data_IF_741853484805
#
_entry.id   IF_741853484805
#
_cell.length_a   1.000
_cell.length_b   1.000
_cell.length_c   1.000
_cell.angle_alpha   90.00
_cell.angle_beta   90.00
_cell.angle_gamma   90.00
#
_symmetry.space_group_name_H-M   'P 1'
#
loop_
_entity.id
_entity.type
_entity.pdbx_description
1 polymer ?
#
# COMPACT_ATOMS: atom_id res chain seq x y z
N UNK A 1 -3.62 14.90 -109.70
CA UNK A 1 -4.40 14.18 -108.49
C UNK A 1 -4.62 13.75 -107.22
N UNK A 2 -4.38 14.71 -106.05
CA UNK A 2 -4.04 13.87 -104.95
C UNK A 2 -4.96 14.86 -104.22
N UNK A 3 -6.30 13.96 -103.41
CA UNK A 3 -6.95 14.32 -102.38
C UNK A 3 -6.29 14.41 -101.53
N UNK A 4 -6.46 15.58 -100.75
CA UNK A 4 -6.28 15.84 -98.98
C UNK A 4 -7.23 15.27 -98.23
N UNK A 5 -6.87 14.64 -97.28
CA UNK A 5 -8.21 14.05 -96.30
C UNK A 5 -8.23 15.22 -95.16
N UNK A 6 -9.12 15.84 -95.02
CA UNK A 6 -9.01 16.56 -94.23
C UNK A 6 -9.25 16.11 -92.38
N UNK A 7 -8.45 15.82 -91.62
CA UNK A 7 -8.78 14.91 -90.07
C UNK A 7 -9.69 16.07 -89.49
N UNK A 8 -10.83 15.66 -88.93
CA UNK A 8 -11.40 16.80 -87.98
C UNK A 8 -10.75 17.18 -86.22
N UNK A 9 -11.21 17.96 -85.94
CA UNK A 9 -10.68 18.53 -84.74
C UNK A 9 -11.38 17.76 -83.78
N UNK A 10 -10.25 17.28 -82.55
CA UNK A 10 -10.62 16.94 -81.35
C UNK A 10 -10.97 17.98 -80.40
N UNK A 11 -12.31 17.60 -80.05
CA UNK A 11 -13.37 18.46 -78.80
C UNK A 11 -12.08 17.37 -78.21
N UNK A 12 -11.69 18.85 -76.82
CA UNK A 12 -11.09 19.20 -75.71
C UNK A 12 -12.27 19.12 -74.83
N UNK A 13 -12.81 18.03 -74.25
CA UNK A 13 -13.69 17.66 -73.04
C UNK A 13 -12.79 18.16 -71.94
N UNK A 14 -13.17 19.10 -71.12
CA UNK A 14 -12.59 19.80 -69.94
C UNK A 14 -13.63 18.43 -69.10
N UNK A 15 -13.30 17.43 -68.54
CA UNK A 15 -13.83 16.74 -67.36
C UNK A 15 -13.91 17.67 -65.91
N UNK A 16 -14.87 18.20 -65.79
CA UNK A 16 -15.00 18.34 -64.74
C UNK A 16 -15.14 17.10 -63.79
N UNK A 17 -13.94 17.05 -62.69
CA UNK A 17 -13.80 16.46 -61.65
C UNK A 17 -15.19 16.71 -60.52
N UNK A 18 -15.99 15.99 -60.23
CA UNK A 18 -16.39 16.44 -59.01
C UNK A 18 -15.66 16.08 -57.50
N UNK A 19 -15.37 16.69 -57.01
CA UNK A 19 -14.30 16.47 -56.02
C UNK A 19 -15.26 15.89 -55.05
N UNK A 20 -14.32 14.42 -54.36
CA UNK A 20 -15.89 13.61 -54.12
C UNK A 20 -16.07 14.54 -52.68
N UNK A 21 -17.36 14.58 -52.60
CA UNK A 21 -18.53 14.30 -50.86
C UNK A 21 -17.91 13.62 -50.02
N UNK A 22 -17.51 12.59 -50.69
CA UNK A 22 -16.47 11.63 -49.24
C UNK A 22 -15.61 11.84 -48.62
N UNK A 23 -14.95 13.28 -49.35
CA UNK A 23 -13.60 13.71 -48.67
C UNK A 23 -14.10 14.47 -47.75
N UNK A 24 -15.20 15.45 -48.02
CA UNK A 24 -15.70 16.31 -47.32
C UNK A 24 -16.28 15.78 -46.13
N UNK A 25 -16.79 14.89 -45.85
CA UNK A 25 -17.75 13.84 -44.81
C UNK A 25 -16.62 13.35 -44.26
N UNK A 26 -15.57 12.54 -45.01
CA UNK A 26 -14.55 12.13 -44.19
C UNK A 26 -13.59 13.10 -43.10
N UNK A 27 -13.43 14.34 -43.93
CA UNK A 27 -13.04 15.49 -42.63
C UNK A 27 -14.10 15.87 -41.87
N UNK A 28 -14.85 15.95 -41.65
CA UNK A 28 -15.98 16.64 -40.66
C UNK A 28 -16.05 15.15 -39.96
N UNK A 29 -16.20 14.09 -40.17
CA UNK A 29 -16.23 12.53 -39.00
C UNK A 29 -14.35 12.66 -38.58
N UNK A 30 -13.64 13.08 -39.02
CA UNK A 30 -12.15 13.28 -38.37
C UNK A 30 -12.15 14.10 -37.50
N UNK A 31 -12.90 15.22 -37.50
CA UNK A 31 -13.07 16.80 -36.46
C UNK A 31 -14.18 16.50 -35.30
N UNK A 32 -14.65 15.51 -35.58
CA UNK A 32 -15.92 15.31 -34.62
C UNK A 32 -15.35 14.34 -33.87
N UNK A 33 -14.13 13.27 -34.16
CA UNK A 33 -13.70 12.29 -33.52
C UNK A 33 -13.00 12.94 -32.19
N UNK A 34 -12.49 14.21 -32.29
CA UNK A 34 -11.52 14.76 -31.91
C UNK A 34 -12.30 15.47 -30.56
N UNK A 35 -13.47 15.69 -30.25
CA UNK A 35 -14.04 15.87 -28.78
C UNK A 35 -14.16 14.75 -28.18
N UNK A 36 -13.06 13.82 -27.75
CA UNK A 36 -12.69 12.88 -26.90
C UNK A 36 -12.83 13.51 -25.64
N UNK A 37 -14.12 13.07 -24.78
CA UNK A 37 -14.17 13.70 -22.87
C UNK A 37 -12.66 13.67 -22.88
N UNK A 38 -12.24 15.01 -22.21
CA UNK A 38 -11.00 15.21 -21.13
C UNK A 38 -11.35 14.04 -20.25
N UNK A 39 -11.08 13.16 -19.83
CA UNK A 39 -10.95 12.72 -18.60
C UNK A 39 -10.21 13.43 -18.05
N UNK A 40 -10.80 14.01 -17.39
CA UNK A 40 -9.89 14.88 -16.30
C UNK A 40 -9.18 14.02 -15.27
N UNK A 41 -8.10 13.78 -15.10
CA UNK A 41 -7.27 12.96 -14.10
C UNK A 41 -7.63 13.68 -13.04
N UNK A 42 -8.84 13.55 -12.49
CA UNK A 42 -9.42 13.18 -11.19
C UNK A 42 -8.89 11.93 -10.71
N UNK A 43 -7.75 11.86 -11.00
CA UNK A 43 -7.33 10.43 -10.30
C UNK A 43 -6.97 11.90 -8.82
N UNK A 44 -7.55 12.26 -8.28
CA UNK A 44 -7.07 12.53 -6.44
C UNK A 44 -6.80 11.29 -6.32
N UNK A 45 -5.35 11.19 -6.65
CA UNK A 45 -4.29 10.32 -5.74
C UNK A 45 -4.69 11.35 -4.36
N UNK A 46 -5.22 11.01 -3.25
CA UNK A 46 -5.51 11.74 -2.26
C UNK A 46 -4.35 11.60 -1.66
N UNK A 47 -3.79 12.67 -1.67
CA UNK A 47 -2.41 13.05 -0.97
C UNK A 47 -2.83 13.28 0.84
N UNK A 48 -1.61 11.49 0.84
CA UNK A 48 -1.52 11.57 2.31
C UNK A 48 -1.43 12.75 3.31
N UNK A 49 -2.51 13.22 4.03
CA UNK A 49 -2.21 13.71 5.11
C UNK A 49 -2.03 13.03 6.45
N UNK A 50 -0.72 13.80 6.98
CA UNK A 50 -0.62 12.99 8.60
C UNK A 50 -1.79 13.11 9.26
N UNK A 51 -1.96 12.93 10.62
CA UNK A 51 -3.25 12.98 11.34
C UNK A 51 -2.64 14.13 12.17
N UNK A 52 -4.06 14.35 12.18
CA UNK A 52 -4.04 15.34 13.13
C UNK A 52 -3.07 15.28 14.63
N UNK A 53 -2.41 16.44 15.77
CA UNK A 53 -2.04 16.00 16.63
C UNK A 53 -0.71 15.14 17.13
N UNK A 54 -1.06 14.10 18.34
CA UNK A 54 0.45 12.97 18.36
C UNK A 54 -0.30 12.59 19.87
N UNK A 55 -0.33 11.18 19.58
CA UNK A 55 -0.15 10.21 20.43
C UNK A 55 0.42 9.20 20.88
N UNK A 56 0.16 8.92 22.19
CA UNK A 56 1.81 7.56 22.73
C UNK A 56 0.93 6.60 23.65
N UNK A 57 1.09 5.43 23.67
CA UNK A 57 0.70 4.14 23.91
C UNK A 57 2.31 4.35 25.46
N UNK A 58 1.84 4.63 26.04
CA UNK A 58 3.14 4.24 27.36
C UNK A 58 3.33 2.90 27.69
N UNK A 59 4.29 2.84 28.46
CA UNK A 59 5.03 1.35 28.69
C UNK A 59 4.50 0.25 28.11
N UNK A 60 4.70 0.56 26.81
CA UNK A 60 5.12 -0.59 25.77
C UNK A 60 6.12 -1.68 26.07
N UNK A 61 6.20 -3.11 26.40
CA UNK A 61 7.47 -3.64 26.93
C UNK A 61 8.23 -3.46 25.27
N UNK A 62 9.95 -3.23 25.09
CA UNK A 62 10.63 -3.55 24.31
C UNK A 62 11.50 -5.01 24.00
N UNK A 63 11.61 -5.62 23.48
CA UNK A 63 12.51 -6.54 23.05
C UNK A 63 13.45 -6.84 22.08
N UNK A 64 14.49 -6.46 22.29
CA UNK A 64 15.48 -6.09 21.02
C UNK A 64 15.79 -7.54 20.07
N UNK A 65 15.50 -7.32 19.08
CA UNK A 65 15.75 -8.36 18.05
C UNK A 65 16.53 -8.95 17.72
N UNK A 66 16.95 -10.30 17.89
CA UNK A 66 17.92 -10.98 16.80
C UNK A 66 17.78 -10.93 15.73
N UNK A 67 18.15 -11.26 14.95
CA UNK A 67 17.92 -11.68 13.27
C UNK A 67 16.95 -12.56 13.33
N UNK A 68 16.02 -12.57 12.38
CA UNK A 68 14.43 -13.12 12.26
C UNK A 68 13.65 -13.26 13.54
N UNK A 69 13.91 -12.75 14.46
CA UNK A 69 12.34 -12.90 15.78
C UNK A 69 11.81 -11.74 15.31
N UNK A 70 11.52 -10.75 14.28
CA UNK A 70 10.65 -9.68 14.41
C UNK A 70 9.46 -9.99 15.39
N UNK A 71 8.93 -10.97 14.61
CA UNK A 71 7.32 -11.70 14.89
C UNK A 71 7.62 -11.57 16.82
N UNK A 72 8.28 -12.66 17.06
CA UNK A 72 8.14 -13.06 18.01
C UNK A 72 8.16 -12.10 19.28
N UNK A 73 9.21 -11.23 18.81
CA UNK A 73 9.44 -9.92 19.99
C UNK A 73 8.20 -8.85 19.95
N UNK A 74 8.01 -8.62 18.11
CA UNK A 74 6.49 -7.19 18.53
C UNK A 74 5.54 -8.55 19.52
N UNK A 75 5.25 -9.26 19.43
CA UNK A 75 4.21 -10.32 20.25
C UNK A 75 4.36 -10.14 21.01
N UNK A 76 5.41 -10.64 21.55
CA UNK A 76 5.68 -10.63 22.95
C UNK A 76 5.39 -8.94 23.74
N UNK A 77 5.97 -8.64 23.02
CA UNK A 77 5.98 -6.60 23.57
C UNK A 77 4.45 -6.37 23.60
N UNK A 78 4.07 -6.80 22.64
CA UNK A 78 2.05 -6.19 22.75
C UNK A 78 1.05 -7.24 24.30
N UNK A 79 1.97 -8.45 23.99
CA UNK A 79 1.07 -9.38 24.96
C UNK A 79 1.21 -8.93 26.40
N UNK A 80 2.96 -8.51 26.62
CA UNK A 80 3.73 -8.12 28.10
C UNK A 80 2.78 -7.40 28.24
N UNK A 81 2.46 -5.92 27.44
CA UNK A 81 1.76 -4.77 27.76
C UNK A 81 0.49 -4.85 28.55
N UNK A 82 -0.40 -6.50 28.09
CA UNK A 82 -1.72 -6.48 28.53
C UNK A 82 -1.85 -7.47 29.62
N UNK A 83 -0.07 -7.53 30.18
CA UNK A 83 -0.06 -8.58 31.62
C UNK A 83 0.48 -10.06 31.08
N UNK A 84 0.74 -10.22 29.70
CA UNK A 84 0.52 -11.83 30.24
C UNK A 84 2.40 -11.79 29.76
N UNK A 85 3.03 -12.48 31.02
CA UNK A 85 4.31 -12.66 30.96
C UNK A 85 4.93 -14.07 30.03
N UNK A 86 5.26 -13.54 29.02
CA UNK A 86 5.73 -14.45 27.80
C UNK A 86 7.18 -13.73 27.20
N UNK A 87 7.99 -14.26 26.67
CA UNK A 87 9.19 -13.91 26.28
C UNK A 87 9.00 -14.35 24.75
N UNK A 88 10.02 -13.67 23.95
CA UNK A 88 10.03 -13.40 23.03
C UNK A 88 9.96 -15.15 22.44
N UNK A 89 11.68 -15.63 22.88
CA UNK A 89 12.00 -17.02 22.77
C UNK A 89 10.76 -18.40 22.68
N UNK A 90 9.68 -18.32 24.21
CA UNK A 90 8.92 -18.93 24.22
C UNK A 90 8.03 -18.83 23.12
N UNK A 91 7.35 -17.69 22.66
CA UNK A 91 6.62 -17.57 21.25
C UNK A 91 7.59 -17.71 20.24
N UNK A 92 8.98 -17.83 20.16
CA UNK A 92 9.32 -18.71 18.79
C UNK A 92 9.62 -19.83 18.77
N UNK A 93 9.39 -20.90 20.03
CA UNK A 93 9.48 -22.27 19.79
C UNK A 93 7.78 -22.82 19.44
N UNK A 94 6.96 -21.87 19.53
CA UNK A 94 5.94 -22.00 19.04
C UNK A 94 5.14 -21.98 18.09
N UNK A 95 5.89 -20.69 17.28
CA UNK A 95 5.45 -20.15 15.58
C UNK A 95 6.72 -19.92 14.74
N UNK A 96 7.74 -19.84 15.54
CA UNK A 96 8.69 -19.43 14.52
C UNK A 96 9.02 -20.63 13.59
N UNK A 97 9.12 -20.45 12.27
CA UNK A 97 9.31 -21.27 11.13
C UNK A 97 10.52 -21.56 10.89
N UNK A 98 11.75 -22.61 10.36
CA UNK A 98 12.97 -22.60 10.30
C UNK A 98 12.70 -22.79 8.66
N UNK A 99 12.25 -23.25 8.15
CA UNK A 99 11.98 -23.34 6.02
C UNK A 99 12.17 -21.94 5.78
N UNK A 100 11.53 -21.06 6.09
CA UNK A 100 11.07 -20.00 6.38
C UNK A 100 12.08 -18.70 6.70
N UNK A 101 12.79 -18.96 7.42
CA UNK A 101 13.70 -18.10 8.61
C UNK A 101 12.96 -17.00 9.31
N UNK A 102 11.60 -17.40 9.40
CA UNK A 102 10.35 -16.44 10.20
C UNK A 102 9.43 -16.74 10.60
N UNK A 103 8.18 -16.31 10.76
CA UNK A 103 6.68 -16.22 11.28
C UNK A 103 5.64 -15.76 10.50
N UNK A 104 5.01 -16.68 10.72
CA UNK A 104 3.56 -16.34 9.61
C UNK A 104 3.04 -15.63 10.49
N UNK A 105 2.37 -14.89 9.94
CA UNK A 105 1.10 -13.61 10.65
C UNK A 105 -0.27 -14.62 10.90
N UNK A 106 -0.56 -15.89 9.97
CA UNK A 106 -1.33 -16.33 10.69
C UNK A 106 -1.28 -17.04 12.37
N UNK A 107 -0.05 -17.29 12.25
CA UNK A 107 0.53 -18.14 13.28
C UNK A 107 0.90 -16.98 14.98
N UNK A 108 0.67 -15.90 14.28
CA UNK A 108 0.84 -14.88 15.60
C UNK A 108 -0.63 -15.05 15.78
N UNK A 109 -1.75 -14.39 14.91
CA UNK A 109 -3.16 -14.36 15.19
C UNK A 109 -3.59 -15.65 15.90
N UNK A 110 -3.21 -16.72 15.71
CA UNK A 110 -3.78 -17.81 16.63
C UNK A 110 -3.49 -17.99 17.73
N UNK A 111 -2.25 -17.44 17.63
CA UNK A 111 -1.14 -17.48 19.17
C UNK A 111 -1.50 -16.84 20.30
N UNK A 112 -1.77 -15.61 19.71
CA UNK A 112 -2.37 -14.59 20.73
C UNK A 112 -4.07 -14.83 21.07
N UNK A 113 -4.77 -15.41 19.69
CA UNK A 113 -5.99 -15.89 20.58
C UNK A 113 -6.53 -17.24 21.46
N UNK A 114 -5.33 -18.00 21.28
CA UNK A 114 -4.84 -19.34 22.00
C UNK A 114 -4.61 -18.98 23.82
N UNK A 115 -4.28 -17.42 23.60
CA UNK A 115 -4.11 -16.64 25.09
C UNK A 115 -5.02 -16.14 25.39
N UNK A 116 -6.17 -16.05 24.82
CA UNK A 116 -7.01 -15.15 25.16
C UNK A 116 -7.49 -13.66 25.28
N UNK A 117 -6.29 -13.47 23.81
CA UNK A 117 -6.57 -12.26 22.98
C UNK A 117 -7.73 -11.80 22.16
N UNK A 118 -8.65 -11.03 21.88
CA UNK A 118 -8.90 -10.81 20.48
C UNK A 118 -7.93 -10.45 19.69
N UNK A 119 -7.64 -11.05 18.38
CA UNK A 119 -6.46 -10.56 17.69
C UNK A 119 -7.31 -10.31 16.15
N UNK A 120 -7.14 -9.75 15.58
CA UNK A 120 -7.59 -9.15 13.86
C UNK A 120 -6.76 -8.59 13.09
N UNK A 121 -6.37 -8.97 12.16
CA UNK A 121 -5.15 -8.53 10.99
C UNK A 121 -6.30 -8.35 10.10
N UNK A 122 -5.77 -7.12 9.32
CA UNK A 122 -6.02 -6.00 8.18
C UNK A 122 -5.52 -5.10 7.48
N UNK A 123 -5.99 -4.21 6.46
CA UNK A 123 -5.07 -3.66 5.55
C UNK A 123 -5.58 -2.52 6.67
N UNK A 124 -4.68 -1.59 7.20
CA UNK A 124 -4.76 -0.41 8.30
C UNK A 124 -4.21 0.76 7.36
N UNK A 125 -5.09 1.63 7.72
CA UNK A 125 -4.85 3.31 7.95
C UNK A 125 -3.78 4.27 8.88
N UNK A 126 -3.51 5.54 8.04
CA UNK A 126 -3.25 6.26 9.33
C UNK A 126 -4.13 6.48 10.43
N UNK A 127 -5.04 6.84 9.93
CA UNK A 127 -6.43 6.98 10.74
C UNK A 127 -6.56 5.60 11.67
N UNK A 128 -6.44 4.27 11.67
CA UNK A 128 -6.59 3.75 12.29
C UNK A 128 -5.33 3.30 13.59
N UNK A 129 -4.21 3.70 12.95
CA UNK A 129 -2.80 3.75 13.82
C UNK A 129 -2.97 4.78 14.71
N UNK A 130 -4.14 6.25 14.92
CA UNK A 130 -4.29 7.20 15.42
C UNK A 130 -5.57 6.42 16.44
N UNK A 131 -6.66 5.90 16.02
CA UNK A 131 -7.37 5.66 17.10
C UNK A 131 -6.87 4.69 17.72
N UNK A 132 -6.10 3.56 17.10
CA UNK A 132 -5.59 2.71 17.93
C UNK A 132 -4.50 3.43 19.20
N UNK A 133 -3.65 4.30 18.71
CA UNK A 133 -3.17 5.02 19.98
C UNK A 133 -3.48 6.06 20.77
N UNK A 134 -4.50 6.24 20.38
CA UNK A 134 -5.35 7.39 21.20
C UNK A 134 -6.19 6.49 22.22
N UNK A 135 -6.77 4.89 21.95
CA UNK A 135 -7.44 4.24 22.56
C UNK A 135 -6.34 3.28 23.33
N UNK A 136 -4.99 3.07 24.33
CA UNK A 136 -4.22 3.05 24.62
C UNK A 136 -3.79 1.46 23.72
N UNK A 137 -3.97 1.38 23.04
CA UNK A 137 -3.77 0.34 21.81
C UNK A 137 -2.66 0.20 21.08
N UNK A 138 -1.34 -0.58 21.42
CA UNK A 138 -0.14 -0.77 20.45
C UNK A 138 -0.53 -1.38 19.27
N UNK A 139 -0.08 -1.28 18.16
CA UNK A 139 -0.45 -2.53 17.01
C UNK A 139 1.14 -2.92 16.28
N UNK A 140 0.71 -4.56 16.15
CA UNK A 140 1.73 -4.29 15.47
C UNK A 140 1.37 -4.31 13.78
N UNK A 141 2.75 -3.83 13.35
CA UNK A 141 2.72 -3.80 11.50
C UNK A 141 4.02 -4.25 10.72
N UNK A 142 3.08 -5.04 9.75
CA UNK A 142 3.95 -5.37 8.91
C UNK A 142 4.95 -4.27 8.00
N UNK A 143 6.21 -4.05 7.61
CA UNK A 143 7.02 -3.31 6.50
C UNK A 143 7.90 -4.17 5.68
N UNK A 144 8.24 -3.66 4.50
CA UNK A 144 9.06 -4.72 3.50
C UNK A 144 10.41 -3.50 3.30
N UNK A 145 11.00 -3.73 4.18
CA UNK A 145 12.57 -3.36 4.06
C UNK A 145 13.33 -3.75 2.83
N UNK A 146 12.83 -4.69 2.01
CA UNK A 146 13.86 -4.85 0.90
C UNK A 146 13.57 -3.54 -0.54
N UNK A 147 15.13 -4.03 -1.16
CA UNK A 147 15.47 -3.10 -2.17
C UNK A 147 15.41 -3.70 -3.72
N UNK A 148 14.70 -3.23 -4.33
CA UNK A 148 14.26 -3.54 -6.05
C UNK A 148 13.27 -4.68 -5.88
N UNK A 149 13.51 -5.74 -6.16
CA UNK A 149 12.80 -7.01 -5.97
C UNK A 149 13.10 -8.16 -5.24
N UNK A 150 13.59 -7.55 -4.69
CA UNK A 150 14.26 -8.40 -2.97
C UNK A 150 12.95 -7.70 -1.99
N UNK A 151 12.36 -8.67 -1.43
CA UNK A 151 11.10 -8.50 -0.46
C UNK A 151 12.07 -9.07 1.24
N UNK A 152 11.94 -7.92 2.30
CA UNK A 152 12.70 -8.17 3.58
C UNK A 152 11.40 -7.71 4.15
N UNK A 153 10.24 -8.40 4.67
CA UNK A 153 9.77 -8.60 5.58
C UNK A 153 10.09 -8.21 7.16
N UNK A 154 9.39 -7.32 7.80
CA UNK A 154 9.94 -6.87 9.01
C UNK A 154 8.45 -6.49 10.15
N UNK A 155 8.37 -7.38 11.27
CA UNK A 155 7.74 -7.34 12.43
C UNK A 155 7.76 -5.33 13.03
N UNK A 156 7.31 -4.81 13.42
CA UNK A 156 7.39 -4.22 14.36
C UNK A 156 5.69 -3.09 15.11
N UNK A 157 6.53 -2.52 16.29
CA UNK A 157 5.21 -2.07 17.29
C UNK A 157 5.41 -0.79 17.17
N UNK A 158 4.22 -0.31 16.51
CA UNK A 158 3.74 0.89 16.26
C UNK A 158 3.08 1.66 17.88
N UNK A 159 3.38 2.63 18.96
CA UNK A 159 3.27 2.68 20.11
C UNK A 159 2.95 4.14 19.95
N UNK A 160 3.29 5.61 19.03
CA UNK A 160 2.61 6.84 18.75
C UNK A 160 2.97 6.78 17.37
N UNK A 161 1.71 8.05 17.31
CA UNK A 161 1.99 8.94 16.42
C UNK A 161 2.33 10.38 16.09
N UNK A 162 2.65 11.16 15.56
CA UNK A 162 2.65 12.66 15.35
C UNK A 162 2.70 13.11 13.92
N UNK A 163 2.85 14.48 13.61
CA UNK A 163 3.08 15.16 11.83
C UNK A 163 4.03 14.69 11.42
N UNK A 164 4.81 14.36 11.93
CA UNK A 164 6.08 14.22 11.40
C UNK A 164 6.40 12.52 10.89
N UNK A 165 5.72 11.32 12.22
CA UNK A 165 5.61 10.13 11.82
C UNK A 165 4.94 9.01 12.58
N UNK A 166 4.96 7.73 13.04
CA UNK A 166 4.76 7.06 13.49
C UNK A 166 5.87 6.97 14.79
N UNK A 167 6.12 6.47 16.21
CA UNK A 167 6.74 6.18 17.03
C UNK A 167 6.79 4.69 17.11
N UNK A 168 7.84 3.46 17.10
CA UNK A 168 7.94 2.49 16.85
C UNK A 168 9.07 1.73 17.52
N UNK A 169 8.33 0.95 18.38
CA UNK A 169 9.79 -0.28 18.65
C UNK A 169 10.18 -0.87 17.72
N UNK A 170 11.13 -1.25 17.08
CA UNK A 170 11.75 -2.04 16.20
C UNK A 170 13.10 -2.07 15.63
N UNK A 171 13.03 -3.62 15.60
CA UNK A 171 14.71 -3.99 15.42
C UNK A 171 15.79 -3.58 17.25
N UNK A 172 16.49 -2.87 16.94
CA UNK A 172 17.59 -2.84 18.43
C UNK A 172 16.99 -0.68 18.69
N UNK A 173 16.28 -0.55 18.21
CA UNK A 173 15.37 0.55 18.05
C UNK A 173 14.42 0.65 19.10
N UNK A 174 14.26 1.29 20.35
CA UNK A 174 13.13 1.50 21.06
C UNK A 174 13.06 2.95 21.06
N UNK A 175 11.33 2.80 21.25
CA UNK A 175 10.40 4.49 20.88
C UNK A 175 11.40 5.02 19.49
N UNK A 176 11.46 4.81 18.04
CA UNK A 176 12.36 5.17 17.31
C UNK A 176 11.26 6.24 16.33
N UNK A 177 11.21 7.87 16.39
CA UNK A 177 10.72 8.13 15.54
C UNK A 177 10.76 7.52 13.83
N UNK A 178 10.18 7.08 12.90
CA UNK A 178 9.86 6.67 11.59
C UNK A 178 9.06 7.64 10.58
N UNK A 179 9.99 8.70 10.13
CA UNK A 179 8.98 9.84 9.29
C UNK A 179 7.84 8.91 8.49
N UNK A 180 7.23 9.56 8.62
CA UNK A 180 5.73 8.94 7.56
C UNK A 180 6.26 8.73 5.91
N UNK A 181 7.28 10.25 5.33
CA UNK A 181 7.55 9.69 4.24
C UNK A 181 8.56 8.31 3.81
N UNK A 182 9.02 7.20 5.01
CA UNK A 182 9.83 6.44 5.01
C UNK A 182 8.68 5.69 5.17
N UNK A 183 7.89 5.70 6.43
CA UNK A 183 7.30 4.39 7.44
C UNK A 183 6.07 3.83 6.02
N UNK A 184 5.31 4.65 5.26
CA UNK A 184 4.04 4.31 4.57
C UNK A 184 4.87 3.77 3.00
N UNK A 185 5.41 4.21 2.26
CA UNK A 185 5.87 3.36 1.32
C UNK A 185 6.32 2.05 1.62
N UNK A 186 6.69 1.64 2.77
CA UNK A 186 7.55 0.37 3.25
C UNK A 186 6.14 -0.75 4.08
N UNK A 187 5.36 0.42 4.13
CA UNK A 187 4.02 -0.38 5.15
C UNK A 187 3.03 -0.65 3.67
N UNK A 188 2.41 0.54 2.73
CA UNK A 188 1.82 -0.19 1.52
C UNK A 188 2.99 -1.04 0.64
N UNK A 189 4.07 -1.70 0.83
CA UNK A 189 4.41 -2.81 0.31
C UNK A 189 3.85 -3.83 0.76
N UNK A 190 3.09 -4.28 1.95
CA UNK A 190 2.57 -5.30 2.68
C UNK A 190 1.41 -5.02 2.67
N UNK A 191 0.37 -4.64 1.36
CA UNK A 191 -0.78 -4.04 1.50
C UNK A 191 -1.20 -3.51 3.29
N UNK A 192 -0.51 -2.25 3.59
CA UNK A 192 -0.75 -1.71 4.80
C UNK A 192 -0.76 -2.73 6.23
N UNK A 193 -0.32 -4.00 6.29
CA UNK A 193 -0.73 -4.83 7.18
C UNK A 193 -0.45 -4.64 8.44
N UNK A 194 -1.48 -4.76 9.50
CA UNK A 194 -1.79 -4.41 10.86
C UNK A 194 -2.42 -5.32 11.57
N UNK A 195 -1.81 -6.10 13.03
CA UNK A 195 -2.38 -6.88 13.32
C UNK A 195 -2.58 -5.76 14.78
N UNK A 196 -3.89 -5.87 15.40
CA UNK A 196 -4.61 -5.57 16.33
C UNK A 196 -4.94 -6.24 17.70
N UNK A 197 -4.41 -6.83 18.29
CA UNK A 197 -4.34 -7.68 20.11
C UNK A 197 -5.39 -6.70 21.04
N UNK A 198 -5.84 -6.94 21.39
CA UNK A 198 -6.73 -6.56 22.56
C UNK A 198 -7.08 -7.71 23.70
N UNK A 199 -7.56 -7.08 25.07
CA UNK A 199 -8.09 -8.81 25.86
C UNK A 199 -9.76 -9.02 25.31
N UNK A 200 -9.49 -10.11 25.78
CA UNK A 200 -11.06 -10.52 24.97
C UNK A 200 -11.90 -10.16 26.25
N UNK A 201 -12.91 -9.28 25.92
CA UNK A 201 -14.44 -8.64 26.61
C UNK A 201 -14.96 -9.65 27.54
N UNK A 202 -14.62 -10.63 28.42
CA UNK A 202 -16.03 -11.83 28.91
C UNK A 202 -16.48 -11.08 29.19
N UNK A 203 -17.94 -11.15 28.51
CA UNK A 203 -19.08 -10.04 29.19
C UNK A 203 -19.77 -11.59 30.26
#
# INVERSE_FOLDING_TARGET
MQRLKGTPPKAIYRGFRPLPIFVAALTLLLVVGLTGCAVSPDGTSSAFSAPAGSGKVENVPFYSQLTYQCGPASLAGVLNFYGDAVTPDHIARAIFRDDIHGTVTLDMVLYAREKGFSAKWYSGSANDIQCAVDGDVPLIVMIDLGFANLSKYHYLVVIGYGQEGVIVNSGKDREKLMRWGKFLPRWQKTKCWTLRIEPEIRE
#
